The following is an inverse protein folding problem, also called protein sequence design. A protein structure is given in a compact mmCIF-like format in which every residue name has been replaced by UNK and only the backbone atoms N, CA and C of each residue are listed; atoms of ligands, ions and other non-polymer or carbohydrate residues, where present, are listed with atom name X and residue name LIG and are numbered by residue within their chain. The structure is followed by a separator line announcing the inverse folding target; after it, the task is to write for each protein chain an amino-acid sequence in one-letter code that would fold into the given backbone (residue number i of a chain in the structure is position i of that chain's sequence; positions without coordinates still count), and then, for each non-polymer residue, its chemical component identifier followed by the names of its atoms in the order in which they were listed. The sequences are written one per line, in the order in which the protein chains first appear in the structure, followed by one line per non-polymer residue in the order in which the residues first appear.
data_IF_945156160462
#
_entry.id   IF_945156160462
#
_cell.length_a   1.000
_cell.length_b   1.000
_cell.length_c   1.000
_cell.angle_alpha   90.00
_cell.angle_beta   90.00
_cell.angle_gamma   90.00
#
_symmetry.space_group_name_H-M   'P 1'
#
loop_
_entity.id
_entity.type
_entity.pdbx_description
1 polymer ?
#
# COMPACT_ATOMS: atom_id res chain seq x y z
N UNK A 1 -15.72 7.44 -7.75
CA UNK A 1 -13.99 7.38 -6.68
C UNK A 1 -14.59 7.60 -5.34
N UNK A 2 -14.83 6.64 -4.32
CA UNK A 2 -15.35 6.98 -3.03
C UNK A 2 -14.16 6.43 -2.41
N UNK A 3 -13.57 7.44 -1.41
CA UNK A 3 -12.46 7.15 -0.70
C UNK A 3 -12.77 6.68 0.72
N UNK A 4 -12.47 5.61 1.24
CA UNK A 4 -12.40 5.22 2.81
C UNK A 4 -11.41 5.25 3.45
N UNK A 5 -11.50 6.56 4.19
CA UNK A 5 -10.59 6.10 5.60
C UNK A 5 -10.16 4.87 6.12
N UNK A 6 -9.10 4.49 6.77
CA UNK A 6 -8.80 3.40 7.28
C UNK A 6 -8.79 3.85 8.73
N UNK A 7 -9.89 3.42 9.83
CA UNK A 7 -9.21 3.91 11.07
C UNK A 7 -8.28 2.93 11.67
N UNK A 8 -7.92 1.45 11.11
CA UNK A 8 -7.06 0.59 12.04
C UNK A 8 -6.60 -0.01 10.67
N UNK A 9 -5.17 0.59 10.10
CA UNK A 9 -4.51 0.41 9.47
C UNK A 9 -4.21 -1.27 9.15
N UNK A 10 -3.41 -1.32 10.33
CA UNK A 10 -2.60 -2.46 11.11
C UNK A 10 -3.33 -3.70 10.41
N UNK A 11 -5.16 -3.73 10.96
CA UNK A 11 -5.72 -4.50 11.23
C UNK A 11 -6.33 -4.99 9.52
N UNK A 12 -6.27 -3.63 8.69
CA UNK A 12 -6.85 -3.90 7.49
C UNK A 12 -5.93 -5.11 6.49
N UNK A 13 -4.97 -4.18 6.85
CA UNK A 13 -3.57 -5.08 5.93
C UNK A 13 -3.54 -6.30 6.51
N UNK A 14 -3.44 -6.84 7.89
CA UNK A 14 -3.38 -8.03 8.09
C UNK A 14 -4.39 -9.08 7.90
N UNK A 15 -6.10 -8.64 7.75
CA UNK A 15 -6.86 -9.28 6.94
C UNK A 15 -7.13 -9.42 6.14
N UNK A 16 -6.31 -8.89 5.17
CA UNK A 16 -5.98 -8.49 3.45
C UNK A 16 -4.18 -9.08 3.14
N UNK A 17 -4.16 -10.20 4.21
CA UNK A 17 -2.41 -10.96 3.72
C UNK A 17 -1.52 -10.00 3.28
N UNK A 18 -1.42 -8.57 4.13
CA UNK A 18 -0.26 -7.76 3.94
C UNK A 18 -0.01 -7.38 2.93
N UNK A 19 -1.05 -7.36 1.51
CA UNK A 19 -0.94 -7.30 0.40
C UNK A 19 0.37 -7.82 -0.33
N UNK A 20 0.47 -9.13 0.06
CA UNK A 20 1.55 -9.88 -0.73
C UNK A 20 1.16 -10.31 -1.82
N UNK A 21 2.18 -10.98 -3.00
CA UNK A 21 1.96 -10.70 -3.92
C UNK A 21 0.69 -9.82 -4.93
N UNK A 22 0.86 -9.00 -4.36
CA UNK A 22 -0.29 -7.77 -5.58
C UNK A 22 0.77 -7.04 -6.35
N UNK A 23 0.59 -6.77 -7.62
CA UNK A 23 0.90 -6.32 -8.40
C UNK A 23 0.83 -4.68 -8.65
N UNK A 24 2.04 -3.94 -8.64
CA UNK A 24 1.82 -2.42 -8.37
C UNK A 24 1.66 -1.90 -9.55
N UNK A 25 0.47 -1.52 -10.04
CA UNK A 25 -0.36 -1.12 -11.61
C UNK A 25 0.12 0.26 -11.80
N UNK A 26 0.49 1.31 -10.51
CA UNK A 26 0.74 2.77 -10.97
C UNK A 26 1.60 3.02 -9.51
N UNK A 27 2.38 4.22 -9.13
CA UNK A 27 3.23 5.07 -7.96
C UNK A 27 3.00 6.18 -8.58
N UNK A 28 2.44 7.16 -8.03
CA UNK A 28 1.99 8.43 -7.54
C UNK A 28 2.90 9.58 -6.22
N UNK A 29 3.95 9.81 -6.39
CA UNK A 29 4.39 10.59 -5.56
C UNK A 29 3.74 11.85 -5.74
N UNK A 30 3.25 12.67 -4.90
CA UNK A 30 2.79 14.17 -5.27
C UNK A 30 3.71 15.40 -4.14
N UNK A 31 4.74 15.62 -3.76
CA UNK A 31 4.76 16.18 -2.85
C UNK A 31 4.91 17.60 -2.25
N UNK A 32 4.04 18.19 -3.14
CA UNK A 32 3.44 19.25 -2.97
C UNK A 32 2.25 19.20 -2.12
N UNK A 33 1.71 18.26 -2.09
CA UNK A 33 0.14 17.51 -1.37
C UNK A 33 0.75 16.64 -0.58
N UNK A 34 1.94 16.17 0.10
CA UNK A 34 2.75 15.46 1.15
C UNK A 34 1.18 14.50 0.57
N UNK A 35 1.15 13.69 -0.56
CA UNK A 35 0.62 12.30 -0.80
C UNK A 35 1.16 11.35 -1.72
N UNK A 36 1.28 10.31 -1.09
CA UNK A 36 1.69 8.95 -2.22
C UNK A 36 0.58 8.34 -2.29
N UNK A 37 0.41 7.83 -3.49
CA UNK A 37 -0.73 6.93 -4.18
C UNK A 37 0.33 5.67 -4.72
N UNK A 38 -0.73 4.60 -4.23
CA UNK A 38 -0.10 3.12 -4.98
C UNK A 38 -1.16 1.85 -5.40
N UNK A 39 -1.40 2.10 -7.01
CA UNK A 39 -2.53 1.66 -7.14
C UNK A 39 -2.26 0.28 -7.44
N UNK A 40 -2.83 -1.00 -6.78
CA UNK A 40 -2.48 -2.30 -6.89
C UNK A 40 -3.63 -3.24 -7.84
N UNK A 41 -3.10 -4.11 -8.45
CA UNK A 41 -3.83 -4.69 -9.42
C UNK A 41 -5.02 -5.34 -8.38
N UNK A 42 -4.86 -6.09 -7.55
CA UNK A 42 -5.64 -6.90 -6.81
C UNK A 42 -5.60 -7.02 -4.86
N UNK A 43 -5.88 -6.19 -4.23
CA UNK A 43 -5.62 -6.00 -2.74
C UNK A 43 -5.65 -7.66 -2.17
N UNK A 44 -6.16 -8.39 -2.40
CA UNK A 44 -6.75 -9.87 -1.83
C UNK A 44 -5.54 -10.80 -2.88
N UNK A 45 -4.63 -10.32 -3.49
CA UNK A 45 -3.51 -11.24 -4.18
C UNK A 45 -3.35 -12.63 -3.54
N UNK A 46 -2.67 -12.37 -2.31
CA UNK A 46 -2.62 -13.42 -1.38
C UNK A 46 -3.17 -14.90 -1.01
N UNK A 47 -4.64 -14.53 -1.63
CA UNK A 47 -5.77 -15.42 -1.28
C UNK A 47 -6.21 -16.51 -2.47
N UNK A 48 -4.96 -15.91 -4.13
CA UNK A 48 -5.23 -16.33 -5.22
C UNK A 48 -5.06 -18.11 -4.76
N UNK A 49 -6.03 -19.12 -5.27
CA UNK A 49 -6.23 -20.48 -5.12
C UNK A 49 -6.14 -20.56 -4.24
N UNK A 50 -6.90 -20.52 -3.02
CA UNK A 50 -7.60 -20.82 -1.64
C UNK A 50 -9.19 -20.77 -1.86
N UNK A 51 -10.08 -21.08 -1.21
CA UNK A 51 -11.00 -21.77 -1.03
C UNK A 51 -11.47 -20.26 0.28
N UNK A 52 -12.23 -19.69 -0.79
CA UNK A 52 -12.67 -17.98 -0.23
C UNK A 52 -12.17 -16.93 -0.81
N UNK A 53 -11.41 -16.91 -1.65
CA UNK A 53 -11.02 -15.47 -2.64
C UNK A 53 -12.30 -15.37 -3.09
N UNK A 54 -12.58 -13.70 -3.31
CA UNK A 54 -13.99 -12.96 -3.61
C UNK A 54 -13.34 -12.72 -4.82
N UNK A 55 -12.33 -13.23 -5.29
CA UNK A 55 -11.93 -12.31 -7.17
C UNK A 55 -11.28 -11.17 -6.71
N UNK A 56 -10.47 -10.27 -8.06
CA UNK A 56 -10.10 -9.67 -8.23
C UNK A 56 -10.36 -8.37 -7.41
N UNK A 57 -9.72 -7.57 -6.96
CA UNK A 57 -9.93 -6.32 -5.97
C UNK A 57 -9.16 -5.41 -6.25
N UNK A 58 -9.12 -4.26 -7.78
CA UNK A 58 -7.98 -3.85 -7.56
C UNK A 58 -8.44 -2.58 -6.88
N UNK A 59 -7.93 -1.51 -6.39
CA UNK A 59 -7.81 -0.41 -5.67
C UNK A 59 -6.37 0.32 -5.34
N UNK A 60 -6.75 1.68 -5.00
CA UNK A 60 -5.57 2.34 -5.14
C UNK A 60 -5.77 2.67 -3.12
N UNK A 61 -4.30 2.72 -2.91
CA UNK A 61 -3.74 2.87 -1.66
C UNK A 61 -3.78 4.27 -1.17
N UNK A 62 -3.78 4.96 -0.83
CA UNK A 62 -3.69 6.62 -0.92
C UNK A 62 -3.21 6.69 0.76
N UNK A 63 -2.27 7.22 0.73
CA UNK A 63 -1.28 7.80 2.02
C UNK A 63 -1.23 9.37 2.12
N UNK A 64 -2.12 10.02 2.97
CA UNK A 64 -1.63 11.68 3.17
C UNK A 64 -0.93 11.82 4.77
N UNK A 65 -0.37 13.45 4.28
CA UNK A 65 0.29 13.73 5.43
C UNK A 65 1.79 12.68 5.41
N UNK A 66 2.22 12.52 4.10
CA UNK A 66 3.40 11.89 3.76
C UNK A 66 4.97 12.55 4.55
N UNK A 67 5.46 11.70 4.75
CA UNK A 67 6.94 12.36 5.57
C UNK A 67 7.90 11.56 5.10
N UNK A 68 9.40 11.85 5.12
CA UNK A 68 10.35 10.59 5.51
C UNK A 68 9.95 10.17 4.03
N UNK A 69 9.44 10.08 3.00
CA UNK A 69 9.68 9.14 1.80
C UNK A 69 10.93 9.05 1.32
N UNK A 70 11.88 7.67 1.50
CA UNK A 70 12.72 6.93 0.78
C UNK A 70 12.37 5.90 -0.08
N UNK A 71 12.91 6.43 -0.89
CA UNK A 71 12.79 5.33 -2.54
C UNK A 71 14.29 4.68 -2.89
N UNK A 72 14.56 3.61 -2.83
CA UNK A 72 15.54 3.23 -4.51
C UNK A 72 15.19 3.36 -5.77
N UNK A 73 13.90 3.31 -6.12
CA UNK A 73 13.78 3.50 -7.48
C UNK A 73 12.68 4.60 -7.68
N UNK A 74 12.33 5.04 -8.74
CA UNK A 74 11.77 6.33 -9.41
C UNK A 74 10.22 5.97 -9.60
N UNK A 75 10.04 4.46 -9.76
CA UNK A 75 8.56 4.03 -10.49
C UNK A 75 8.97 2.58 -9.79
N UNK A 76 7.52 2.38 -9.24
CA UNK A 76 7.40 0.91 -9.00
C UNK A 76 6.16 0.25 -9.64
N UNK A 77 5.57 0.57 -10.50
CA UNK A 77 4.96 0.18 -11.19
C UNK A 77 5.40 -2.11 -12.29
N UNK A 78 4.90 -2.55 -12.16
CA UNK A 78 4.97 -3.65 -12.60
C UNK A 78 5.90 -4.75 -11.75
N UNK A 79 5.86 -3.98 -10.05
CA UNK A 79 6.46 -4.59 -9.28
C UNK A 79 5.59 -5.19 -8.19
N UNK A 80 5.85 -6.49 -7.64
CA UNK A 80 4.94 -7.25 -6.79
C UNK A 80 5.53 -7.00 -5.66
N UNK A 81 4.67 -6.42 -4.60
CA UNK A 81 4.53 -6.52 -2.61
C UNK A 81 4.87 -7.54 -2.30
N UNK A 82 6.26 -8.20 -1.58
CA UNK A 82 7.20 -8.73 -0.80
C UNK A 82 6.63 -9.20 0.60
N UNK A 83 6.37 -7.56 0.91
CA UNK A 83 6.06 -7.58 2.29
C UNK A 83 5.36 -6.01 2.35
N UNK A 84 4.60 -5.70 3.14
CA UNK A 84 4.00 -4.22 3.81
C UNK A 84 4.20 -4.60 4.77
N UNK A 85 5.59 -3.57 5.82
CA UNK A 85 5.04 -3.74 7.37
C UNK A 85 4.83 -2.23 7.75
N UNK A 86 3.70 -2.07 8.61
CA UNK A 86 2.91 -1.28 9.44
C UNK A 86 3.28 -0.91 10.59
N UNK A 87 3.36 0.28 11.49
CA UNK A 87 4.15 0.27 12.14
C UNK A 87 3.64 1.82 13.05
N UNK A 88 2.69 1.15 14.12
CA UNK A 88 1.34 2.01 15.04
C UNK A 88 2.49 2.87 16.03
N UNK A 89 2.77 4.01 15.32
CA UNK A 89 2.90 5.60 15.96
C UNK A 89 1.89 6.20 16.92
N UNK A 90 2.29 7.34 18.25
CA UNK A 90 1.55 8.16 18.60
C UNK A 90 0.49 8.80 17.82
N UNK A 91 0.71 9.35 16.59
CA UNK A 91 0.28 10.36 15.40
C UNK A 91 0.72 9.69 14.22
N UNK A 92 1.31 9.09 14.11
CA UNK A 92 1.22 8.31 12.52
C UNK A 92 1.75 6.78 12.39
N UNK A 93 1.65 6.80 11.43
CA UNK A 93 2.54 4.93 10.77
C UNK A 93 3.44 5.06 10.44
N UNK A 94 4.36 4.49 10.40
CA UNK A 94 6.08 4.05 9.93
C UNK A 94 5.43 2.89 8.49
N UNK A 95 5.48 3.15 7.80
CA UNK A 95 5.22 1.89 6.60
C UNK A 95 7.05 1.98 5.69
N UNK A 96 6.94 0.55 5.64
CA UNK A 96 8.24 -0.30 5.04
C UNK A 96 7.53 -1.17 4.23
N UNK A 97 7.91 -0.84 2.83
CA UNK A 97 7.11 -1.72 1.66
C UNK A 97 8.14 -2.48 0.48
N UNK A 98 8.50 -3.80 0.70
CA UNK A 98 9.29 -4.14 -0.25
C UNK A 98 8.77 -5.04 -1.13
N UNK A 99 9.47 -4.39 -2.30
CA UNK A 99 8.65 -5.60 -4.15
C UNK A 99 9.93 -6.37 -4.23
N UNK A 100 9.36 -6.99 -4.84
CA UNK A 100 10.37 -7.88 -6.43
C UNK A 100 10.40 -7.19 -7.35
N UNK A 101 11.50 -7.25 -7.94
CA UNK A 101 12.53 -8.21 -7.93
C UNK A 101 13.63 -7.12 -6.74
N UNK A 102 12.91 -6.31 -7.10
CA UNK A 102 14.33 -4.88 -6.07
C UNK A 102 13.90 -3.47 -5.51
N UNK A 103 12.67 -3.20 -5.00
CA UNK A 103 12.32 -2.48 -4.86
C UNK A 103 12.16 -2.28 -3.12
N UNK A 104 12.55 -0.74 -2.85
CA UNK A 104 12.83 -1.32 -1.10
C UNK A 104 11.62 0.58 -1.16
N UNK A 105 10.55 0.86 -0.10
CA UNK A 105 10.11 1.98 0.17
C UNK A 105 10.14 2.61 1.72
N UNK A 106 9.93 3.64 2.08
CA UNK A 106 9.96 3.69 3.42
C UNK A 106 8.94 5.42 3.55
N UNK A 107 8.34 5.31 4.74
CA UNK A 107 7.12 6.75 4.91
C UNK A 107 6.52 6.60 5.75
N UNK A 108 6.78 7.49 6.51
CA UNK A 108 5.65 7.94 7.65
C UNK A 108 4.21 8.54 7.06
N UNK A 109 3.16 8.01 7.40
CA UNK A 109 1.60 9.13 7.11
C UNK A 109 0.94 9.45 8.27
N UNK A 110 -0.07 10.13 8.33
CA UNK A 110 -1.01 10.28 9.42
C UNK A 110 -2.44 9.42 8.96
N UNK A 111 -2.90 9.45 7.67
CA UNK A 111 -3.72 8.93 6.81
C UNK A 111 -3.27 7.65 6.28
N UNK A 112 -4.09 6.95 6.31
CA UNK A 112 -4.29 5.83 5.21
C UNK A 112 -5.75 5.44 4.56
N UNK A 113 -5.44 5.45 3.57
CA UNK A 113 -7.71 5.11 2.55
C UNK A 113 -7.52 4.29 1.60
N UNK A 114 -8.29 3.71 1.21
CA UNK A 114 -8.21 3.13 0.10
C UNK A 114 -9.52 3.96 -0.80
N UNK A 115 -9.10 4.31 -2.36
CA UNK A 115 -10.32 4.75 -3.17
C UNK A 115 -10.39 3.34 -4.33
N UNK A 116 -12.11 3.39 -4.59
CA UNK A 116 -12.35 2.54 -5.07
C UNK A 116 -13.46 3.11 -6.55
#
# INVERSE_FOLDING_TARGET
MVTKLLEDPVGFFEDHGGVHSASITAFAWEPGQARLKISLDDLDSDFIGIPGYAGERPVDLVFEEVSGLECDREDFRDLVVHDLEIIPGRKQFALHMVCEPDGHLRWHCRRVSLAE
#
